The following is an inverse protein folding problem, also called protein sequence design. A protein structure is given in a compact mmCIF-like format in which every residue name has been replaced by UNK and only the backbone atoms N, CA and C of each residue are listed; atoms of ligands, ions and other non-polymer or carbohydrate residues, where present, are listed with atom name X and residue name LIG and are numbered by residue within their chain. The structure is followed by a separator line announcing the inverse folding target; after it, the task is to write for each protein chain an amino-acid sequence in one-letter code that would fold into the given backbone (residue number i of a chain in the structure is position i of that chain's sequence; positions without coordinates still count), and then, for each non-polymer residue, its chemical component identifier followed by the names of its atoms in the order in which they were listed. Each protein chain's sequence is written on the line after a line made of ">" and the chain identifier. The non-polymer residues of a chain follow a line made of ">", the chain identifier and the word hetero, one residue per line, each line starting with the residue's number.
data_IF_249537907190
#
_entry.id   IF_249537907190
#
_cell.length_a   1.000
_cell.length_b   1.000
_cell.length_c   1.000
_cell.angle_alpha   90.00
_cell.angle_beta   90.00
_cell.angle_gamma   90.00
#
_symmetry.space_group_name_H-M   'P 1'
#
loop_
_entity.id
_entity.type
_entity.pdbx_description
1 polymer ?
#
# COMPACT_ATOMS: atom_id res chain seq x y z
N UNK A 1 8.69 30.97 3.11
CA UNK A 1 9.37 30.06 2.54
C UNK A 1 8.54 28.92 2.61
N UNK A 2 7.75 28.96 1.23
CA UNK A 2 6.66 27.89 1.27
C UNK A 2 7.35 26.69 1.63
N UNK A 3 6.56 26.02 2.60
CA UNK A 3 6.84 24.63 2.95
C UNK A 3 6.90 23.44 1.92
N UNK A 4 8.15 23.06 1.49
CA UNK A 4 8.15 22.26 0.46
C UNK A 4 7.10 20.98 1.01
N UNK A 5 6.60 20.35 -0.01
CA UNK A 5 5.53 19.43 0.17
C UNK A 5 6.46 17.96 -0.12
N UNK A 6 6.38 16.98 1.32
CA UNK A 6 7.83 16.28 1.04
C UNK A 6 6.59 14.85 1.89
N UNK A 7 7.55 14.20 1.74
CA UNK A 7 7.39 12.62 1.91
C UNK A 7 6.96 12.79 3.43
N UNK A 8 7.95 13.13 3.86
CA UNK A 8 7.51 13.79 5.85
C UNK A 8 6.49 13.87 5.92
N UNK A 9 5.89 15.37 5.23
CA UNK A 9 4.77 16.22 5.29
C UNK A 9 3.66 15.08 5.37
N UNK A 10 2.99 14.56 4.14
CA UNK A 10 2.35 13.70 3.88
C UNK A 10 2.34 12.56 5.00
N UNK A 11 3.50 11.98 5.10
CA UNK A 11 3.44 10.70 6.20
C UNK A 11 2.42 11.61 7.67
N UNK A 12 3.31 12.48 8.01
CA UNK A 12 2.56 13.34 9.28
C UNK A 12 1.34 13.92 9.08
N UNK A 13 0.57 14.45 7.46
CA UNK A 13 -0.88 14.72 7.39
C UNK A 13 -1.26 13.72 7.64
N UNK A 14 -0.98 12.55 7.08
CA UNK A 14 -1.82 11.20 6.98
C UNK A 14 -2.44 10.92 8.71
N UNK A 15 -1.45 10.86 9.33
CA UNK A 15 -1.95 10.69 10.91
C UNK A 15 -3.15 12.04 11.35
N UNK A 16 -3.00 12.75 11.07
CA UNK A 16 -3.95 13.88 11.34
C UNK A 16 -5.52 13.50 10.59
N UNK A 17 -4.98 13.53 9.58
CA UNK A 17 -6.40 13.51 8.44
C UNK A 17 -7.00 12.04 8.48
N UNK A 18 -6.41 10.89 8.95
CA UNK A 18 -6.95 9.68 8.72
C UNK A 18 -8.52 9.47 9.10
N UNK A 19 -8.98 10.10 10.02
CA UNK A 19 -10.30 9.85 10.96
C UNK A 19 -11.04 10.82 9.90
N UNK A 20 -10.96 11.59 9.43
CA UNK A 20 -11.78 12.91 8.66
C UNK A 20 -11.56 12.10 7.55
N UNK A 21 -11.21 11.52 6.66
CA UNK A 21 -11.20 10.76 5.65
C UNK A 21 -12.37 9.28 6.00
N UNK A 22 -12.16 8.61 7.09
CA UNK A 22 -13.10 7.49 7.63
C UNK A 22 -14.16 8.31 8.07
N UNK A 23 -14.75 9.38 8.32
CA UNK A 23 -15.79 9.77 8.43
C UNK A 23 -16.47 10.04 7.21
N UNK A 24 -16.00 10.67 6.06
CA UNK A 24 -16.53 11.02 4.88
C UNK A 24 -17.03 9.54 4.44
N UNK A 25 -18.45 9.80 3.98
CA UNK A 25 -18.77 8.05 3.56
C UNK A 25 -19.20 8.24 2.37
N UNK A 26 -19.06 9.55 1.79
CA UNK A 26 -19.96 10.05 0.51
C UNK A 26 -19.37 9.28 -0.94
N UNK A 27 -18.51 9.20 -1.49
CA UNK A 27 -17.31 8.64 -2.12
C UNK A 27 -17.44 7.37 -2.23
N UNK A 28 -17.77 6.44 -1.01
CA UNK A 28 -17.15 4.94 -0.52
C UNK A 28 -18.66 4.46 -1.16
N UNK A 29 -19.84 5.21 -0.36
CA UNK A 29 -21.50 5.24 -0.69
C UNK A 29 -21.90 5.60 -2.62
N UNK A 30 -21.50 6.43 -3.00
CA UNK A 30 -21.32 6.08 -4.59
C UNK A 30 -20.69 4.82 -5.67
N UNK A 31 -19.96 4.56 -4.98
CA UNK A 31 -18.88 3.62 -5.62
C UNK A 31 -19.87 1.99 -4.80
N UNK A 32 -20.30 1.82 -3.76
CA UNK A 32 -20.79 0.81 -3.39
C UNK A 32 -22.29 1.14 -3.89
N UNK A 33 -22.57 1.88 -4.16
CA UNK A 33 -24.18 1.83 -5.14
C UNK A 33 -24.04 1.37 -6.21
N UNK A 34 -22.94 1.91 -7.34
CA UNK A 34 -22.49 1.26 -8.47
C UNK A 34 -22.23 -0.17 -8.15
N UNK A 35 -21.70 -0.97 -7.18
CA UNK A 35 -21.60 -1.87 -6.84
C UNK A 35 -23.57 -2.62 -6.62
N UNK A 36 -24.28 -2.42 -6.01
CA UNK A 36 -25.07 -2.74 -6.19
C UNK A 36 -26.34 -2.70 -7.17
N UNK A 37 -25.93 -2.00 -7.85
CA UNK A 37 -26.63 -1.56 -9.80
C UNK A 37 -26.08 -2.82 -10.56
N UNK A 38 -25.14 -3.90 -10.05
CA UNK A 38 -24.90 -5.27 -10.71
C UNK A 38 -25.09 -6.68 -9.98
N UNK A 39 -25.15 -7.39 -10.75
CA UNK A 39 -25.11 -8.95 -10.03
C UNK A 39 -23.56 -9.44 -9.78
N UNK A 40 -22.68 -8.59 -8.89
CA UNK A 40 -20.97 -9.33 -8.94
C UNK A 40 -20.73 -10.31 -7.84
N UNK A 41 -19.85 -11.34 -8.25
CA UNK A 41 -19.29 -12.00 -7.36
C UNK A 41 -18.12 -11.74 -7.08
N UNK A 42 -17.61 -11.51 -8.21
CA UNK A 42 -15.88 -11.03 -7.55
C UNK A 42 -15.36 -9.39 -7.78
N UNK A 43 -14.58 -9.24 -7.37
CA UNK A 43 -13.61 -7.58 -7.37
C UNK A 43 -12.55 -7.89 -8.16
N UNK A 44 -12.49 -6.88 -9.06
CA UNK A 44 -11.53 -6.81 -9.46
C UNK A 44 -10.43 -5.62 -9.99
N UNK A 45 -9.13 -5.42 -9.39
CA UNK A 45 -8.67 -3.97 -8.64
C UNK A 45 -7.33 -4.09 -9.92
N UNK A 46 -7.75 -2.95 -10.57
CA UNK A 46 -6.59 -2.97 -11.99
C UNK A 46 -5.95 -1.65 -11.75
N UNK A 47 -4.60 -1.81 -11.12
CA UNK A 47 -3.61 -0.99 -10.56
C UNK A 47 -2.53 -1.29 -10.36
N UNK A 48 -1.37 -0.30 -10.21
CA UNK A 48 0.32 -0.58 -10.39
C UNK A 48 0.57 0.14 -8.86
N UNK A 49 2.19 0.36 -8.87
CA UNK A 49 3.24 0.37 -7.86
C UNK A 49 2.44 0.90 -6.60
N UNK A 50 2.53 1.68 -6.15
CA UNK A 50 1.62 2.21 -4.99
C UNK A 50 0.20 2.22 -4.73
N UNK A 51 -0.21 2.41 -5.75
CA UNK A 51 -2.01 1.84 -6.14
C UNK A 51 -2.21 0.33 -5.89
N UNK A 52 -1.34 -0.44 -6.90
CA UNK A 52 -1.38 -1.89 -6.54
C UNK A 52 -1.09 -2.18 -5.18
N UNK A 53 -0.30 -1.58 -4.03
CA UNK A 53 0.13 -2.22 -3.01
C UNK A 53 -1.08 -2.05 -2.00
N UNK A 54 -1.66 -0.69 -1.68
CA UNK A 54 -2.88 -0.27 -1.19
C UNK A 54 -3.95 -0.83 -1.10
N UNK A 55 -4.10 -1.24 -2.76
CA UNK A 55 -5.07 -2.46 -3.14
C UNK A 55 -5.26 -3.71 -2.52
N UNK A 56 -3.53 -4.50 -2.44
CA UNK A 56 -3.12 -5.88 -1.93
C UNK A 56 -3.33 -5.32 -0.13
N UNK A 57 -3.20 -4.08 0.30
CA UNK A 57 -3.52 -3.69 1.73
C UNK A 57 -5.22 -4.49 2.26
N UNK A 58 -5.90 -4.12 1.60
CA UNK A 58 -7.51 -4.36 1.96
C UNK A 58 -7.88 -5.61 1.20
N UNK A 59 -7.00 -5.81 0.28
CA UNK A 59 -7.48 -7.05 -0.04
C UNK A 59 -8.32 -7.90 1.17
N UNK A 60 -7.28 -8.70 1.47
CA UNK A 60 -7.90 -9.65 2.24
C UNK A 60 -9.19 -9.21 3.29
N UNK A 61 -8.96 -7.94 3.85
CA UNK A 61 -10.08 -7.34 4.17
C UNK A 61 -11.26 -7.49 3.80
N UNK A 62 -11.60 -7.16 2.45
CA UNK A 62 -12.77 -7.04 1.79
C UNK A 62 -13.15 -8.72 0.96
N UNK A 63 -12.10 -9.74 1.00
CA UNK A 63 -12.61 -10.79 0.59
C UNK A 63 -13.17 -11.37 2.42
N UNK A 64 -12.54 -11.61 3.29
CA UNK A 64 -12.82 -11.95 4.54
C UNK A 64 -14.31 -11.56 4.82
N UNK A 65 -14.76 -10.33 4.56
CA UNK A 65 -16.29 -9.94 4.96
C UNK A 65 -17.28 -9.78 3.69
N UNK A 66 -16.75 -9.49 2.42
CA UNK A 66 -18.15 -9.96 1.88
C UNK A 66 -17.88 -11.18 1.30
N UNK A 67 -17.14 -11.69 1.37
CA UNK A 67 -16.80 -13.52 1.24
C UNK A 67 -17.18 -13.60 -0.47
N UNK A 68 -16.06 -12.76 -1.16
CA UNK A 68 -16.11 -12.75 -2.40
C UNK A 68 -14.64 -12.86 -2.93
N UNK A 69 -14.18 -13.43 -4.15
CA UNK A 69 -12.79 -13.20 -4.54
C UNK A 69 -12.44 -11.63 -4.64
N UNK A 70 -11.09 -11.17 -4.45
CA UNK A 70 -10.23 -10.13 -4.87
C UNK A 70 -9.20 -10.07 -5.36
N UNK A 71 -9.25 -9.54 -7.17
CA UNK A 71 -7.70 -9.88 -7.62
C UNK A 71 -7.54 -8.46 -7.62
N UNK A 72 -5.82 -8.23 -7.09
CA UNK A 72 -5.46 -7.09 -7.66
C UNK A 72 -4.35 -7.51 -9.50
N UNK A 73 -4.74 -6.65 -9.61
CA UNK A 73 -4.35 -6.73 -11.66
C UNK A 73 -3.61 -5.91 -12.24
N UNK A 74 -1.90 -5.71 -12.65
CA UNK A 74 -1.49 -4.80 -13.41
C UNK A 74 -1.93 -4.52 -14.28
N UNK A 75 -1.68 -2.86 -14.73
CA UNK A 75 -2.90 -2.54 -16.06
C UNK A 75 -2.43 -2.93 -17.09
N UNK A 76 -0.94 -3.14 -17.90
CA UNK A 76 -0.37 -3.53 -18.23
C UNK A 76 -0.92 -4.69 -18.77
N UNK A 77 -0.78 -5.87 -17.71
CA UNK A 77 -1.21 -7.59 -18.13
C UNK A 77 -2.59 -7.04 -18.39
N UNK A 78 -3.68 -6.58 -18.04
CA UNK A 78 -5.22 -6.29 -18.04
C UNK A 78 -4.95 -6.07 -19.71
N UNK A 79 -4.84 -4.93 -20.11
CA UNK A 79 -4.83 -4.17 -21.71
C UNK A 79 -4.45 -5.54 -22.67
N UNK A 80 -3.35 -6.09 -21.91
CA UNK A 80 -3.07 -7.17 -23.34
C UNK A 80 -3.17 -8.59 -23.02
N UNK A 81 -3.50 -8.85 -22.07
CA UNK A 81 -4.06 -10.85 -21.20
C UNK A 81 -5.50 -10.38 -20.45
N UNK A 82 -6.90 -9.26 -21.17
CA UNK A 82 -7.66 -9.89 -20.17
C UNK A 82 -8.52 -10.66 -19.89
N UNK A 83 -8.55 -11.10 -18.77
CA UNK A 83 -9.60 -12.22 -18.01
C UNK A 83 -11.11 -11.81 -17.18
N UNK A 84 -11.73 -11.71 -17.46
CA UNK A 84 -13.37 -11.00 -16.98
C UNK A 84 -14.42 -11.94 -17.22
N UNK A 85 -14.70 -12.32 -16.18
CA UNK A 85 -16.47 -12.66 -15.83
C UNK A 85 -17.77 -11.50 -15.67
N UNK A 86 -18.30 -12.05 -16.76
CA UNK A 86 -19.76 -11.17 -16.51
C UNK A 86 -20.18 -10.39 -15.12
N UNK A 87 -19.84 -11.11 -14.12
CA UNK A 87 -19.78 -11.20 -12.72
C UNK A 87 -18.73 -10.45 -12.10
N UNK A 88 -18.29 -10.07 -12.63
CA UNK A 88 -16.65 -9.48 -12.17
C UNK A 88 -17.03 -7.85 -12.16
N UNK A 89 -16.52 -7.03 -10.97
CA UNK A 89 -17.02 -6.08 -10.07
C UNK A 89 -15.44 -5.53 -10.76
N UNK A 90 -14.98 -4.58 -11.94
CA UNK A 90 -14.20 -4.00 -12.08
C UNK A 90 -14.17 -2.73 -12.04
N UNK A 91 -12.46 -2.19 -11.79
CA UNK A 91 -12.42 -0.54 -11.44
C UNK A 91 -11.23 -0.38 -11.43
N UNK A 92 -10.52 0.81 -11.72
CA UNK A 92 -8.99 0.72 -12.20
C UNK A 92 -8.37 2.07 -11.23
N UNK A 93 -7.47 1.62 -10.33
CA UNK A 93 -6.65 2.48 -9.54
C UNK A 93 -5.71 3.17 -10.29
N UNK A 94 -5.67 4.90 -10.09
CA UNK A 94 -4.44 5.60 -9.74
C UNK A 94 -4.34 6.98 -9.71
N UNK A 95 -3.41 7.30 -8.29
CA UNK A 95 -3.68 7.91 -7.68
C UNK A 95 -3.60 9.62 -8.37
N UNK A 96 -2.72 9.32 -9.30
CA UNK A 96 -2.27 10.56 -9.73
C UNK A 96 -3.39 10.93 -11.09
N UNK A 97 -4.00 9.86 -11.71
CA UNK A 97 -4.82 10.07 -12.61
C UNK A 97 -4.62 10.07 -14.11
N UNK A 98 -2.96 10.11 -14.00
CA UNK A 98 -2.19 10.69 -15.44
C UNK A 98 -1.51 9.28 -15.81
N UNK A 99 -1.41 8.11 -15.37
CA UNK A 99 -1.27 6.83 -15.86
C UNK A 99 -1.51 6.23 -16.65
N UNK A 100 -0.78 5.73 -18.23
CA UNK A 100 -1.00 5.65 -19.47
C UNK A 100 -1.33 4.32 -19.17
N UNK A 101 -0.90 3.33 -18.80
CA UNK A 101 -1.34 2.00 -18.64
C UNK A 101 -2.48 1.77 -18.05
N UNK A 102 -2.93 2.82 -16.77
CA UNK A 102 -3.94 3.21 -16.42
C UNK A 102 -5.01 3.33 -17.28
N UNK A 103 -5.27 4.41 -17.80
CA UNK A 103 -5.81 5.03 -18.83
C UNK A 103 -6.00 3.55 -20.23
N UNK A 104 -4.89 3.03 -20.60
CA UNK A 104 -4.97 1.82 -21.79
C UNK A 104 -6.05 0.88 -21.04
N UNK A 105 -6.23 0.64 -19.59
CA UNK A 105 -6.61 -0.69 -19.24
C UNK A 105 -8.46 0.08 -19.00
N UNK A 106 -8.87 1.58 -19.06
CA UNK A 106 -10.07 1.78 -19.08
C UNK A 106 -10.26 1.79 -20.36
N UNK A 107 -9.93 2.43 -21.37
CA UNK A 107 -10.13 2.24 -23.24
C UNK A 107 -9.99 0.58 -23.67
N UNK A 108 -9.63 -0.08 -22.77
CA UNK A 108 -9.60 -1.71 -22.88
C UNK A 108 -11.36 -2.62 -21.95
N UNK A 109 -11.41 -1.82 -21.19
CA UNK A 109 -12.91 -2.25 -20.59
C UNK A 109 -13.55 -1.44 -21.52
N UNK A 110 -13.58 -0.51 -21.64
CA UNK A 110 -14.89 0.20 -22.73
C UNK A 110 -15.18 -0.53 -24.01
N UNK A 111 -13.92 -0.85 -24.76
CA UNK A 111 -14.00 -1.99 -25.73
C UNK A 111 -14.55 -2.80 -25.37
N UNK A 112 -14.48 -3.55 -24.30
CA UNK A 112 -15.55 -4.90 -23.54
C UNK A 112 -16.48 -4.67 -23.39
N UNK A 113 -17.14 -3.34 -23.64
CA UNK A 113 -18.19 -3.06 -23.17
C UNK A 113 -18.69 -3.44 -21.73
N UNK A 114 -17.54 -3.04 -21.20
CA UNK A 114 -17.32 -2.79 -19.48
C UNK A 114 -18.11 -1.34 -19.05
N UNK A 115 -18.75 -1.22 -17.92
CA UNK A 115 -18.55 0.07 -17.21
C UNK A 115 -17.49 0.46 -16.70
N UNK A 116 -16.81 1.57 -16.93
CA UNK A 116 -15.57 1.95 -16.52
C UNK A 116 -15.40 2.91 -15.37
N UNK A 117 -14.82 2.36 -14.67
CA UNK A 117 -14.65 3.04 -13.52
C UNK A 117 -13.79 3.55 -12.91
N UNK A 118 -13.23 4.43 -12.13
CA UNK A 118 -11.77 4.81 -11.92
C UNK A 118 -11.84 5.39 -10.92
N UNK A 119 -10.67 5.29 -9.55
CA UNK A 119 -10.81 5.58 -8.49
C UNK A 119 -9.25 6.56 -8.63
N UNK A 120 -9.19 7.92 -7.96
CA UNK A 120 -8.05 8.60 -7.83
C UNK A 120 -7.71 9.47 -7.06
N UNK A 121 -6.82 9.91 -7.06
CA UNK A 121 -6.49 11.54 -6.02
C UNK A 121 -7.10 12.92 -6.33
N UNK A 122 -6.93 12.67 -7.86
CA UNK A 122 -7.27 14.13 -8.62
C UNK A 122 -8.19 13.58 -9.81
N UNK A 123 -9.21 14.47 -8.94
CA UNK A 123 -10.58 14.59 -10.28
C UNK A 123 -10.35 15.14 -11.63
N UNK A 124 -9.50 16.14 -11.29
CA UNK A 124 -8.70 17.34 -12.59
C UNK A 124 -8.03 16.13 -14.11
N UNK A 125 -7.55 15.56 -13.65
CA UNK A 125 -6.47 14.18 -14.03
C UNK A 125 -7.04 13.60 -15.22
N UNK A 126 -6.61 13.16 -16.53
CA UNK A 126 -6.85 13.36 -17.98
C UNK A 126 -7.70 11.31 -17.48
N UNK A 127 -7.65 11.17 -16.40
CA UNK A 127 -8.49 9.63 -16.13
C UNK A 127 -10.06 10.02 -16.01
N UNK A 128 -10.73 11.67 -15.77
CA UNK A 128 -11.75 11.62 -15.86
C UNK A 128 -12.50 11.54 -17.67
N UNK A 129 -11.71 11.55 -18.67
CA UNK A 129 -12.21 11.68 -19.73
C UNK A 129 -12.08 9.93 -20.64
N UNK A 130 -11.27 9.05 -19.45
CA UNK A 130 -11.35 7.88 -19.90
C UNK A 130 -12.31 6.72 -18.94
N UNK A 131 -13.14 7.43 -17.99
CA UNK A 131 -14.02 6.74 -17.07
C UNK A 131 -15.32 7.48 -17.27
N UNK A 132 -16.95 6.16 -16.58
CA UNK A 132 -18.19 6.79 -16.62
C UNK A 132 -18.26 7.20 -15.82
N UNK A 133 -17.79 6.73 -14.73
CA UNK A 133 -17.52 6.85 -13.05
C UNK A 133 -16.04 7.17 -12.57
N UNK A 134 -16.33 8.55 -11.76
CA UNK A 134 -14.72 8.63 -11.37
C UNK A 134 -15.31 9.39 -10.12
N UNK A 135 -14.32 8.62 -9.11
CA UNK A 135 -14.06 7.99 -7.47
C UNK A 135 -13.18 8.97 -6.94
N UNK A 136 -13.26 10.06 -6.10
CA UNK A 136 -12.48 10.58 -5.25
C UNK A 136 -11.79 9.90 -3.79
N UNK A 137 -10.38 9.21 -3.69
CA UNK A 137 -10.43 8.34 -2.35
C UNK A 137 -10.09 9.72 -1.56
N UNK A 138 -9.88 10.42 -1.71
CA UNK A 138 -9.61 11.72 -0.86
C UNK A 138 -7.34 11.66 -0.75
N UNK A 139 -7.08 11.67 -1.56
CA UNK A 139 -5.90 11.93 -1.57
C UNK A 139 -5.34 13.20 -1.76
N UNK A 140 -5.29 13.96 -2.39
CA UNK A 140 -4.77 15.60 -2.60
C UNK A 140 -3.05 15.21 -2.44
N UNK A 141 -1.96 14.09 -2.24
CA UNK A 141 -0.71 14.49 -2.48
C UNK A 141 -0.37 14.66 -4.13
N UNK A 142 0.99 15.71 -3.79
CA UNK A 142 1.20 16.17 -5.22
C UNK A 142 2.87 15.50 -5.06
N UNK A 143 3.19 14.57 -3.96
CA UNK A 143 4.69 13.94 -4.20
C UNK A 143 4.74 12.71 -5.24
N UNK A 144 5.70 12.62 -5.76
CA UNK A 144 6.10 11.67 -6.13
C UNK A 144 6.25 10.07 -6.49
N UNK A 145 6.68 10.48 -4.83
CA UNK A 145 6.72 9.06 -3.32
C UNK A 145 5.86 8.80 -2.94
N UNK A 146 4.87 8.50 -3.21
CA UNK A 146 3.55 8.15 -2.65
C UNK A 146 3.62 7.40 -1.38
N UNK A 147 2.75 8.43 -0.39
CA UNK A 147 2.61 7.96 1.35
C UNK A 147 1.40 8.23 1.42
N UNK A 148 0.93 8.95 1.77
CA UNK A 148 -0.58 8.89 2.50
C UNK A 148 -1.62 8.75 1.36
N UNK A 149 -0.84 8.67 -0.20
CA UNK A 149 -2.06 8.00 -0.85
C UNK A 149 -2.43 6.59 -1.40
N UNK A 150 -1.46 5.57 -0.60
CA UNK A 150 -1.40 4.28 -0.34
C UNK A 150 -2.21 4.12 0.71
N UNK A 151 -2.27 4.90 2.22
CA UNK A 151 -3.02 4.76 3.19
C UNK A 151 -4.63 4.95 3.33
N UNK A 152 -4.61 6.61 2.54
CA UNK A 152 -5.97 6.92 2.34
C UNK A 152 -6.78 5.85 1.28
N UNK A 153 -6.06 5.00 0.16
CA UNK A 153 -6.89 4.11 -0.74
C UNK A 153 -7.15 2.64 -0.27
N UNK A 154 -6.00 2.54 0.89
CA UNK A 154 -6.52 0.96 1.78
C UNK A 154 -7.44 1.13 2.63
N UNK A 155 -7.59 2.31 3.28
CA UNK A 155 -8.82 2.49 4.10
C UNK A 155 -10.03 2.91 3.23
N UNK A 156 -10.07 3.77 1.89
CA UNK A 156 -11.06 3.88 1.30
C UNK A 156 -11.44 2.31 0.66
N UNK A 157 -10.83 1.52 0.31
CA UNK A 157 -10.65 0.15 0.64
C UNK A 157 -11.98 -0.99 1.40
N UNK A 158 -11.65 -0.43 2.40
CA UNK A 158 -12.04 -1.48 3.70
C UNK A 158 -13.23 -0.28 3.67
N UNK A 159 -13.73 0.35 3.57
CA UNK A 159 -15.07 1.47 3.96
C UNK A 159 -15.67 0.75 3.14
N UNK A 160 -15.02 0.67 1.40
CA UNK A 160 -16.29 0.34 0.64
C UNK A 160 -16.81 -1.03 0.79
N UNK A 161 -15.80 -1.76 1.41
CA UNK A 161 -16.38 -3.45 2.12
C UNK A 161 -17.46 -3.36 3.21
N UNK A 162 -17.35 -2.06 4.10
CA UNK A 162 -18.70 -2.33 5.11
C UNK A 162 -19.78 -1.40 4.21
N UNK A 163 -19.47 -0.54 3.49
CA UNK A 163 -20.76 0.42 2.45
C UNK A 163 -21.81 -0.68 1.31
N UNK A 164 -20.98 -1.85 1.44
CA UNK A 164 -21.39 -2.88 0.41
C UNK A 164 -22.38 -3.53 0.98
N UNK A 165 -21.83 -4.09 2.28
CA UNK A 165 -22.51 -4.93 3.34
C UNK A 165 -23.62 -4.25 3.98
N UNK A 166 -23.85 -2.95 4.53
CA UNK A 166 -25.01 -2.06 5.03
C UNK A 166 -25.87 -1.71 3.84
N UNK A 167 -25.78 -1.79 2.52
CA UNK A 167 -26.31 -2.13 1.41
C UNK A 167 -26.87 -3.08 1.42
N UNK A 168 -25.97 -4.17 1.49
CA UNK A 168 -27.03 -5.90 1.08
C UNK A 168 -28.13 -5.45 2.43
N UNK A 169 -27.83 -4.83 3.70
CA UNK A 169 -29.07 -4.77 4.64
C UNK A 169 -27.86 -6.33 5.30
N UNK A 170 -26.81 -6.08 5.66
CA UNK A 170 -26.11 -7.15 6.72
C UNK A 170 -25.55 -5.89 7.70
N UNK A 171 -25.73 -7.03 8.88
CA UNK A 171 -25.36 -6.15 9.66
C UNK A 171 -23.95 -6.43 10.11
N UNK A 172 -23.05 -5.83 10.09
CA UNK A 172 -21.39 -6.16 10.32
C UNK A 172 -21.26 -5.18 11.85
N UNK A 173 -20.39 -5.87 13.04
CA UNK A 173 -19.69 -4.95 13.82
C UNK A 173 -18.69 -4.65 13.49
N UNK A 174 -18.30 -3.01 12.88
CA UNK A 174 -17.61 -2.17 12.76
C UNK A 174 -16.56 -1.28 13.47
N UNK A 175 -17.28 -1.55 15.15
CA UNK A 175 -16.93 -0.76 16.57
C UNK A 175 -15.08 -1.13 16.44
N UNK A 176 -14.90 -1.80 15.97
CA UNK A 176 -13.09 -1.70 15.73
C UNK A 176 -12.61 -0.93 14.94
N UNK A 177 -13.06 -0.59 13.93
CA UNK A 177 -12.55 0.25 12.86
C UNK A 177 -13.30 1.89 13.30
N UNK A 178 -14.09 1.64 13.96
CA UNK A 178 -14.41 3.04 14.24
C UNK A 178 -13.12 3.36 15.67
N UNK A 179 -13.31 2.81 16.41
CA UNK A 179 -12.06 2.74 17.54
C UNK A 179 -10.74 3.51 17.01
N UNK A 180 -10.29 2.50 16.19
CA UNK A 180 -8.93 2.53 15.04
C UNK A 180 -8.52 3.93 14.16
N UNK A 181 -10.01 4.82 13.98
CA UNK A 181 -9.79 5.85 13.40
C UNK A 181 -10.14 7.06 14.14
N UNK A 182 -10.45 6.59 15.33
CA UNK A 182 -10.50 7.87 16.25
C UNK A 182 -9.63 7.71 16.96
N UNK A 183 -8.75 6.78 17.37
CA UNK A 183 -7.41 6.49 18.25
C UNK A 183 -6.19 7.07 17.12
N UNK A 184 -6.31 6.78 15.66
CA UNK A 184 -4.81 6.29 14.52
C UNK A 184 -4.11 7.42 14.58
N UNK A 185 -4.34 8.86 15.00
CA UNK A 185 -3.47 10.01 14.85
C UNK A 185 -2.71 9.79 16.77
N UNK A 186 -3.59 9.48 17.91
CA UNK A 186 -2.53 9.22 18.72
C UNK A 186 -1.75 8.23 18.96
N UNK A 187 -2.43 7.00 18.45
CA UNK A 187 -1.75 5.87 18.30
C UNK A 187 0.27 5.74 17.05
N UNK A 188 -0.29 6.77 15.97
CA UNK A 188 0.82 6.63 14.75
C UNK A 188 1.87 7.47 15.93
N UNK A 189 1.42 8.71 16.64
CA UNK A 189 2.42 9.62 16.99
C UNK A 189 3.25 8.50 17.99
N UNK A 190 2.65 8.16 18.79
CA UNK A 190 3.18 6.93 19.39
C UNK A 190 4.22 6.00 19.13
N UNK A 191 3.81 5.12 17.55
CA UNK A 191 4.41 4.19 16.85
C UNK A 191 5.34 4.95 16.18
N UNK A 192 5.40 6.34 15.77
CA UNK A 192 6.45 7.21 15.24
C UNK A 192 7.55 7.61 16.29
N UNK A 193 7.76 7.15 17.26
CA UNK A 193 8.55 7.68 18.44
C UNK A 193 9.42 6.40 18.52
N UNK A 194 8.65 5.08 18.56
CA UNK A 194 9.05 3.73 18.00
C UNK A 194 9.89 3.36 17.48
N UNK A 195 9.83 3.81 16.12
CA UNK A 195 10.08 3.92 14.62
C UNK A 195 11.36 4.66 14.71
N UNK A 196 11.28 5.92 14.84
CA UNK A 196 12.37 6.81 15.36
C UNK A 196 13.64 6.21 16.05
N UNK A 197 13.26 5.85 17.20
CA UNK A 197 14.52 5.23 17.79
C UNK A 197 14.92 4.01 17.28
N UNK A 198 14.12 2.80 16.69
CA UNK A 198 14.40 1.89 15.89
C UNK A 198 15.93 2.65 14.91
N UNK A 199 15.24 3.29 14.00
CA UNK A 199 16.09 3.60 12.69
C UNK A 199 17.56 4.46 13.54
N UNK A 200 17.12 4.92 14.75
CA UNK A 200 18.38 5.44 15.25
C UNK A 200 19.41 4.21 15.76
N UNK A 201 18.87 3.51 16.65
CA UNK A 201 19.44 2.29 16.73
C UNK A 201 20.33 1.47 16.07
N UNK A 202 19.65 1.06 14.66
CA UNK A 202 19.99 0.54 13.15
C UNK A 202 20.43 1.23 12.11
N UNK A 203 20.50 2.62 12.92
CA UNK A 203 21.07 3.55 11.53
C UNK A 203 22.35 2.76 10.64
N UNK A 204 23.19 2.67 11.12
CA UNK A 204 24.48 2.08 10.85
C UNK A 204 24.66 1.43 9.71
N UNK A 205 23.47 0.10 10.08
CA UNK A 205 23.13 -0.69 9.46
C UNK A 205 22.22 -0.50 8.04
N UNK A 206 21.15 0.66 8.07
CA UNK A 206 20.32 0.89 7.06
C UNK A 206 21.09 1.77 6.34
N UNK A 207 21.83 3.04 6.81
CA UNK A 207 22.90 3.47 5.99
C UNK A 207 23.76 3.01 4.99
N UNK A 208 24.58 1.31 5.22
CA UNK A 208 25.14 0.70 4.87
C UNK A 208 24.26 -0.03 3.98
N UNK A 209 23.33 -0.58 3.88
CA UNK A 209 22.01 -0.86 3.10
C UNK A 209 22.75 -1.56 1.48
N UNK A 210 22.71 -2.27 1.34
CA UNK A 210 22.67 -2.64 -0.57
C UNK A 210 21.78 -3.65 -1.23
N UNK A 211 20.94 -4.23 0.07
CA UNK A 211 19.58 -4.86 -0.50
C UNK A 211 18.67 -4.81 0.70
N UNK A 212 17.42 -4.94 0.36
CA UNK A 212 16.39 -5.32 1.32
C UNK A 212 15.55 -6.62 1.15
N UNK A 213 14.66 -7.49 1.53
CA UNK A 213 13.77 -8.31 1.44
C UNK A 213 12.61 -7.94 2.96
N UNK A 214 11.61 -7.58 1.89
CA UNK A 214 10.25 -7.73 3.18
C UNK A 214 9.22 -8.97 2.93
N UNK A 215 9.14 -9.29 4.16
CA UNK A 215 8.13 -11.14 3.44
C UNK A 215 7.31 -10.77 4.96
N UNK A 216 5.98 -10.82 4.06
CA UNK A 216 4.55 -10.98 5.07
C UNK A 216 3.46 -11.66 4.23
N UNK A 217 2.65 -11.84 5.25
CA UNK A 217 1.42 -12.68 4.54
C UNK A 217 0.24 -12.07 4.52
N UNK A 218 -1.34 -12.25 4.19
CA UNK A 218 -2.38 -11.80 4.03
C UNK A 218 -2.41 -10.37 4.16
N UNK A 219 -3.13 -9.35 4.36
CA UNK A 219 -2.40 -7.99 4.79
C UNK A 219 -1.20 -7.12 4.63
N UNK A 220 -0.26 -7.96 5.43
CA UNK A 220 0.91 -7.80 5.41
C UNK A 220 1.55 -8.08 3.86
N UNK A 221 1.40 -8.48 3.19
CA UNK A 221 1.73 -9.06 1.69
C UNK A 221 2.04 -7.74 1.02
N UNK A 222 0.97 -6.69 1.17
CA UNK A 222 0.74 -5.49 0.61
C UNK A 222 1.35 -4.37 1.74
N UNK A 223 1.78 -4.29 2.78
CA UNK A 223 3.00 -3.54 3.20
C UNK A 223 4.46 -3.99 2.93
N UNK A 224 4.55 -5.32 2.89
CA UNK A 224 5.95 -5.65 2.30
C UNK A 224 6.14 -5.39 0.54
N UNK A 225 5.15 -5.29 -0.09
CA UNK A 225 5.40 -4.91 -1.54
C UNK A 225 5.61 -3.24 -1.60
N UNK A 226 4.95 -2.20 -0.62
CA UNK A 226 5.20 -1.30 -0.72
C UNK A 226 6.38 -0.76 0.15
N UNK A 227 7.06 -1.84 1.32
CA UNK A 227 8.38 -1.93 1.86
C UNK A 227 9.73 -1.69 0.48
N UNK A 228 9.18 -2.57 -0.11
CA UNK A 228 10.27 -2.90 -1.30
C UNK A 228 10.35 -1.90 -1.98
N UNK A 229 9.46 -0.94 -2.98
CA UNK A 229 8.66 -0.45 -3.29
C UNK A 229 9.28 1.40 -2.96
N UNK A 230 8.86 1.65 -1.74
CA UNK A 230 9.54 3.15 -1.69
C UNK A 230 11.27 2.90 -0.74
N UNK A 231 11.74 1.67 -0.69
CA UNK A 231 13.06 1.91 -0.14
C UNK A 231 13.56 1.64 -1.74
N UNK A 232 13.28 0.90 -2.61
CA UNK A 232 13.87 1.05 -4.03
C UNK A 232 13.83 1.92 -4.84
N UNK A 233 12.97 2.96 -4.61
CA UNK A 233 13.08 4.10 -5.52
C UNK A 233 13.41 5.47 -4.70
N UNK A 234 13.99 5.71 -3.48
CA UNK A 234 14.22 6.29 -2.54
C UNK A 234 15.45 6.71 -2.02
N UNK A 235 15.73 5.12 -1.47
CA UNK A 235 17.00 4.72 -1.22
C UNK A 235 18.14 4.58 -2.24
N UNK A 236 17.10 3.49 -3.31
CA UNK A 236 17.97 2.97 -4.36
C UNK A 236 18.78 1.88 -4.41
N UNK A 237 18.51 0.72 -3.45
CA UNK A 237 18.73 -0.26 -3.35
C UNK A 237 17.90 -1.43 -4.08
N UNK A 238 18.39 -2.38 -3.93
CA UNK A 238 17.93 -3.81 -4.46
C UNK A 238 16.69 -4.22 -3.71
N UNK A 239 15.98 -4.10 -3.46
CA UNK A 239 14.34 -4.17 -2.99
C UNK A 239 13.72 -5.23 -3.16
N UNK A 240 13.40 -6.41 -2.71
CA UNK A 240 12.12 -7.64 -2.73
C UNK A 240 11.39 -7.39 -2.23
N UNK A 241 10.20 -7.85 -2.30
CA UNK A 241 8.88 -8.22 -1.66
C UNK A 241 8.69 -9.91 -1.50
N UNK A 242 7.83 -10.54 -0.90
CA UNK A 242 7.81 -11.77 -0.69
C UNK A 242 6.65 -12.01 0.23
N UNK A 243 5.71 -13.44 -0.49
CA UNK A 243 4.62 -13.68 1.01
C UNK A 243 5.78 -14.62 1.95
N UNK A 244 5.22 -14.76 2.92
CA UNK A 244 5.56 -15.35 4.19
C UNK A 244 6.42 -16.09 3.78
N UNK A 245 6.15 -17.23 3.08
CA UNK A 245 6.38 -18.95 2.60
C UNK A 245 7.51 -18.56 1.30
N UNK A 246 6.67 -17.61 0.84
CA UNK A 246 7.60 -17.66 -0.86
C UNK A 246 8.92 -17.50 -0.39
N UNK A 247 9.38 -16.21 0.32
CA UNK A 247 10.64 -16.11 1.00
C UNK A 247 11.38 -17.42 1.39
N UNK A 248 11.21 -17.99 1.77
CA UNK A 248 11.61 -19.72 2.37
C UNK A 248 12.00 -20.72 1.29
N UNK A 249 10.99 -20.60 -0.18
CA UNK A 249 11.17 -21.62 -0.98
C UNK A 249 12.22 -21.28 -2.06
N UNK A 250 13.05 -20.20 -1.71
CA UNK A 250 14.21 -19.84 -2.36
C UNK A 250 15.14 -18.76 -2.36
N UNK A 251 14.53 -17.66 -1.94
CA UNK A 251 14.71 -16.30 -1.49
C UNK A 251 15.50 -16.03 -0.48
N UNK A 252 15.40 -17.06 0.56
CA UNK A 252 16.46 -17.06 1.71
C UNK A 252 17.62 -17.76 1.68
N UNK A 253 17.83 -18.68 0.54
CA UNK A 253 19.00 -19.21 0.11
C UNK A 253 19.95 -17.77 -0.27
N UNK A 254 19.33 -16.75 -0.89
CA UNK A 254 20.48 -15.60 -0.94
C UNK A 254 21.14 -15.13 0.38
N UNK A 255 20.29 -15.36 2.05
CA UNK A 255 21.05 -14.90 2.65
C UNK A 255 22.39 -14.82 2.55
N UNK A 256 23.04 -13.42 3.80
CA UNK A 256 24.36 -13.62 3.94
C UNK A 256 24.48 -11.94 5.38
N UNK A 257 25.72 -12.55 5.86
CA UNK A 257 25.41 -11.07 7.17
C UNK A 257 25.09 -9.87 6.92
N UNK A 258 24.84 -9.70 5.29
CA UNK A 258 24.93 -7.98 4.61
C UNK A 258 23.44 -7.65 4.22
N UNK A 259 22.35 -9.10 4.81
CA UNK A 259 21.30 -8.99 3.91
C UNK A 259 20.09 -8.16 4.99
N UNK A 260 19.68 -7.06 4.48
CA UNK A 260 18.71 -6.49 5.24
C UNK A 260 17.29 -7.37 5.27
N UNK A 261 16.80 -7.96 6.42
CA UNK A 261 15.44 -8.18 5.91
C UNK A 261 14.27 -7.91 7.21
N UNK A 262 13.12 -7.62 6.95
CA UNK A 262 11.58 -7.59 7.68
C UNK A 262 10.89 -8.47 7.49
N UNK A 263 10.79 -9.19 8.21
CA UNK A 263 9.60 -9.70 8.73
C UNK A 263 8.50 -9.21 9.18
N UNK A 264 7.02 -9.01 8.47
CA UNK A 264 6.09 -8.19 9.22
C UNK A 264 4.81 -9.21 9.34
N UNK A 265 4.69 -9.37 10.96
CA UNK A 265 3.48 -9.98 11.39
C UNK A 265 2.01 -9.55 11.17
N UNK A 266 1.47 -10.98 10.55
CA UNK A 266 -0.14 -10.01 10.26
C UNK A 266 -1.09 -9.95 11.53
N UNK A 267 -0.26 -10.21 12.91
CA UNK A 267 -0.98 -10.38 13.97
C UNK A 267 -2.39 -11.26 14.47
N UNK A 268 -1.95 -12.12 13.71
CA UNK A 268 -3.24 -13.51 13.45
C UNK A 268 -2.57 -14.72 13.40
N UNK A 269 -2.81 -15.78 13.37
CA UNK A 269 -2.95 -17.37 13.54
C UNK A 269 -0.97 -17.80 12.87
N UNK A 270 -1.22 -16.82 12.10
CA UNK A 270 0.23 -17.00 11.21
C UNK A 270 1.54 -15.94 12.10
N UNK A 271 1.69 -15.49 12.55
CA UNK A 271 2.38 -15.00 14.02
C UNK A 271 3.33 -15.92 14.19
N UNK A 272 2.72 -16.98 14.94
CA UNK A 272 4.18 -17.80 15.46
C UNK A 272 4.71 -18.29 14.46
N UNK A 273 4.74 -18.66 13.10
CA UNK A 273 5.20 -19.16 11.78
C UNK A 273 6.23 -17.75 11.21
N UNK A 274 5.69 -16.45 11.31
CA UNK A 274 6.42 -15.27 11.09
C UNK A 274 7.58 -15.21 12.04
N UNK A 275 7.58 -15.55 13.09
CA UNK A 275 8.15 -15.24 14.07
C UNK A 275 9.39 -16.66 14.16
N UNK A 276 8.95 -17.66 13.91
CA UNK A 276 10.08 -18.64 13.37
C UNK A 276 11.12 -18.34 12.43
N UNK A 277 10.18 -17.96 10.73
CA UNK A 277 11.07 -17.49 9.85
C UNK A 277 11.81 -16.38 10.41
N UNK A 278 11.59 -14.99 11.24
CA UNK A 278 12.35 -14.40 12.03
C UNK A 278 13.54 -14.58 12.49
N UNK A 279 13.40 -15.81 13.48
CA UNK A 279 14.64 -16.55 13.95
C UNK A 279 15.53 -17.02 13.12
N UNK A 280 15.12 -18.17 12.52
CA UNK A 280 15.73 -18.55 11.34
C UNK A 280 16.58 -17.84 10.27
N UNK A 281 16.21 -16.21 9.95
CA UNK A 281 16.75 -15.13 8.77
C UNK A 281 17.79 -14.81 10.10
N UNK A 282 17.37 -14.54 11.39
CA UNK A 282 18.67 -14.01 12.45
C UNK A 282 19.83 -15.22 12.30
N UNK A 283 19.72 -16.15 11.93
CA UNK A 283 20.76 -17.24 12.48
C UNK A 283 20.99 -17.06 11.56
N UNK A 284 21.61 -16.48 10.39
CA UNK A 284 22.24 -16.16 9.31
C UNK A 284 22.61 -14.62 8.95
N UNK A 285 22.18 -13.45 9.61
CA UNK A 285 22.15 -12.15 9.25
C UNK A 285 21.81 -11.64 10.50
N UNK A 286 22.85 -10.54 10.99
CA UNK A 286 22.43 -9.64 11.98
C UNK A 286 21.75 -8.38 11.35
N UNK A 287 21.19 -7.92 10.45
CA UNK A 287 20.34 -7.39 9.80
C UNK A 287 18.94 -7.93 9.71
N UNK A 288 18.27 -8.70 10.51
CA UNK A 288 16.79 -9.21 10.24
C UNK A 288 16.34 -8.21 11.28
N UNK A 289 14.78 -8.36 10.84
CA UNK A 289 14.17 -7.51 11.95
C UNK A 289 13.16 -7.95 11.98
N UNK A 290 12.02 -7.82 13.13
CA UNK A 290 10.14 -8.24 13.35
C UNK A 290 9.48 -7.13 13.43
N UNK A 291 8.73 -7.10 12.99
CA UNK A 291 7.54 -5.78 12.77
C UNK A 291 6.70 -6.55 13.56
N UNK A 292 5.69 -5.79 14.80
CA UNK A 292 4.77 -6.62 15.80
C UNK A 292 4.35 -6.00 16.04
N UNK A 293 2.96 -6.39 16.70
CA UNK A 293 2.22 -5.62 18.06
C UNK A 293 2.93 -6.09 19.73
N UNK A 294 3.31 -7.49 19.23
CA UNK A 294 3.80 -8.49 20.76
C UNK A 294 5.00 -7.93 20.65
N UNK A 295 5.14 -7.54 22.13
CA UNK A 295 6.58 -7.18 22.95
C UNK A 295 6.99 -8.86 23.15
N UNK A 296 8.92 -8.55 22.55
CA UNK A 296 9.80 -9.32 22.91
C UNK A 296 11.23 -9.05 23.12
N UNK A 297 11.93 -9.88 24.08
CA UNK A 297 13.07 -9.29 24.72
C UNK A 297 13.98 -9.84 23.52
N UNK A 298 13.68 -9.08 22.54
CA UNK A 298 14.99 -8.70 21.60
C UNK A 298 14.58 -7.24 21.17
N UNK A 299 16.19 -7.10 20.67
CA UNK A 299 16.33 -5.64 20.08
C UNK A 299 16.34 -5.19 18.21
N UNK A 300 16.02 -6.04 17.86
CA UNK A 300 15.68 -6.33 16.81
C UNK A 300 14.04 -6.32 15.96
N UNK A 301 13.29 -6.59 17.13
CA UNK A 301 12.09 -6.67 17.57
C UNK A 301 11.56 -5.06 17.27
N UNK A 302 10.86 -4.20 16.11
CA UNK A 302 10.23 -3.01 16.23
C UNK A 302 8.49 -3.31 16.61
N UNK A 303 8.38 -2.97 17.69
CA UNK A 303 7.03 -3.53 18.87
C UNK A 303 6.14 -2.06 18.54
N UNK A 304 4.97 -2.20 17.84
CA UNK A 304 4.59 -0.93 17.40
C UNK A 304 2.54 -1.38 17.69
N UNK A 305 2.05 -0.14 18.60
CA UNK A 305 0.43 -0.33 18.76
C UNK A 305 -0.31 -0.54 17.32
N UNK A 306 -1.00 -1.42 17.38
CA UNK A 306 -1.65 -2.12 16.61
C UNK A 306 -3.40 -2.70 17.32
N UNK A 307 -4.32 -2.83 17.15
CA UNK A 307 -5.74 -3.12 17.91
C UNK A 307 -5.61 -4.71 17.62
N UNK A 308 -5.83 -4.76 16.20
CA UNK A 308 -6.32 -5.98 15.26
C UNK A 308 -5.77 -6.23 14.06
N UNK A 309 -5.69 -7.57 14.00
CA UNK A 309 -5.02 -8.12 12.47
C UNK A 309 -5.79 -7.04 11.49
N UNK A 310 -7.09 -6.77 10.85
CA UNK A 310 -7.46 -5.94 10.29
C UNK A 310 -7.45 -4.70 9.48
N UNK A 311 -6.26 -3.89 10.71
CA UNK A 311 -5.43 -2.73 10.78
C UNK A 311 -4.39 -2.70 10.81
N UNK A 312 -3.85 -3.76 10.81
CA UNK A 312 -2.21 -4.03 10.52
C UNK A 312 -1.39 -3.08 9.56
N UNK A 313 -2.57 -3.40 7.87
CA UNK A 313 -1.53 -3.07 6.85
C UNK A 313 -1.66 -1.22 7.26
N UNK A 314 -2.77 -0.74 7.58
CA UNK A 314 -3.02 0.48 7.53
C UNK A 314 -2.15 1.09 8.93
N UNK A 315 -1.51 0.41 10.00
CA UNK A 315 -0.50 0.96 10.95
C UNK A 315 0.90 0.73 9.99
N UNK A 316 1.27 -0.47 9.41
CA UNK A 316 2.71 -0.78 9.16
C UNK A 316 3.01 0.09 8.07
N UNK A 317 2.02 0.55 7.42
CA UNK A 317 2.41 1.39 5.84
C UNK A 317 3.64 2.33 6.37
N UNK A 318 3.03 2.98 7.66
CA UNK A 318 4.02 4.47 7.73
C UNK A 318 4.87 4.31 8.28
N UNK A 319 5.96 2.69 9.08
CA UNK A 319 7.11 1.86 9.54
C UNK A 319 8.03 2.29 8.40
N UNK A 320 7.72 1.67 7.19
CA UNK A 320 8.61 1.67 5.42
C UNK A 320 8.49 3.33 4.74
N UNK A 321 7.47 3.77 4.76
CA UNK A 321 7.63 5.35 4.54
C UNK A 321 8.46 6.20 5.37
N UNK A 322 8.03 6.27 6.26
CA UNK A 322 8.90 7.00 7.32
C UNK A 322 10.67 6.27 7.58
N UNK A 323 11.14 4.99 7.51
CA UNK A 323 12.17 4.67 7.27
C UNK A 323 12.68 4.75 5.41
N UNK A 324 11.99 4.64 4.74
CA UNK A 324 12.78 5.36 3.45
C UNK A 324 12.64 6.67 3.26
N UNK A 325 12.43 7.62 3.63
CA UNK A 325 12.58 9.26 4.36
C UNK A 325 13.57 9.45 4.79
N UNK A 326 13.48 9.10 5.96
CA UNK A 326 15.04 8.97 6.66
C UNK A 326 16.27 8.62 6.30
N UNK A 327 16.55 7.41 5.57
CA UNK A 327 17.49 6.84 5.12
C UNK A 327 18.30 7.36 4.01
N UNK A 328 16.68 7.76 3.06
CA UNK A 328 17.37 8.52 1.71
C UNK A 328 17.27 10.02 1.77
N UNK A 329 16.98 10.70 2.94
CA UNK A 329 17.58 12.20 3.62
C UNK A 329 19.04 12.12 4.49
N UNK A 330 18.72 10.94 4.88
CA UNK A 330 20.94 10.82 5.07
C UNK A 330 21.36 11.05 3.97
N UNK A 331 21.33 9.94 3.39
CA UNK A 331 22.22 9.53 2.06
C UNK A 331 22.14 10.54 0.65
N UNK A 332 21.04 11.13 0.82
CA UNK A 332 20.85 12.17 -0.13
C UNK A 332 20.89 11.63 -1.52
N UNK A 333 19.59 10.17 -1.65
CA UNK A 333 19.67 9.59 -2.34
C UNK A 333 18.35 10.05 -3.49
N UNK A 334 17.35 10.75 -2.85
CA UNK A 334 16.42 11.25 -3.47
C UNK A 334 16.48 11.70 -5.20
N UNK A 335 17.73 12.70 -5.26
CA UNK A 335 17.39 13.15 -6.25
C UNK A 335 17.63 12.01 -7.32
N UNK A 336 17.11 12.21 -8.67
CA UNK A 336 17.22 11.04 -9.82
C UNK A 336 18.35 11.55 -10.41
N UNK A 337 19.10 10.25 -11.02
CA UNK A 337 20.43 10.01 -11.68
C UNK A 337 20.34 11.14 -13.01
N UNK A 338 20.87 11.68 -13.23
CA UNK A 338 21.33 12.51 -14.47
C UNK A 338 20.59 11.79 -15.98
N UNK A 339 21.14 10.56 -16.09
CA UNK A 339 20.40 10.06 -17.15
C UNK A 339 19.02 9.15 -16.89
N UNK A 340 18.48 9.63 -16.24
CA UNK A 340 16.78 9.25 -16.67
C UNK A 340 16.42 9.81 -17.14
N UNK A 341 16.39 11.42 -17.61
CA UNK A 341 16.19 12.41 -18.33
C UNK A 341 15.96 11.61 -19.74
N UNK A 342 16.78 10.89 -20.19
CA UNK A 342 17.34 10.08 -21.04
C UNK A 342 16.33 8.88 -21.68
N UNK A 343 15.77 8.20 -19.95
CA UNK A 343 14.90 6.96 -19.94
C UNK A 343 13.80 7.47 -20.65
N UNK A 344 13.49 8.69 -19.58
CA UNK A 344 12.11 9.33 -20.01
C UNK A 344 11.75 9.59 -21.06
N UNK A 345 12.99 10.16 -21.94
CA UNK A 345 12.53 10.21 -23.69
C UNK A 345 12.10 9.13 -24.36
N UNK A 346 12.21 7.96 -23.94
CA UNK A 346 12.05 6.58 -24.44
C UNK A 346 10.79 5.96 -24.21
N UNK A 347 10.63 5.86 -22.64
CA UNK A 347 9.79 5.42 -21.99
C UNK A 347 8.94 6.51 -20.84
N UNK A 348 8.12 6.84 -21.26
CA UNK A 348 7.02 7.76 -20.11
C UNK A 348 5.62 7.05 -20.26
N UNK A 349 5.69 7.05 -18.24
CA UNK A 349 4.49 6.52 -17.78
C UNK A 349 3.51 6.63 -17.37
N UNK A 350 3.33 8.29 -18.12
CA UNK A 350 2.38 9.66 -17.65
C UNK A 350 1.83 9.97 -18.88
N UNK A 351 1.06 10.79 -18.57
CA UNK A 351 0.79 11.36 -19.95
C UNK A 351 1.28 12.75 -20.34
N UNK A 352 0.93 13.37 -21.22
CA UNK A 352 1.78 15.04 -21.71
C UNK A 352 1.33 15.64 -20.69
N UNK A 353 0.32 15.51 -20.17
CA UNK A 353 -0.95 16.91 -19.47
C UNK A 353 -0.06 16.80 -18.06
N UNK A 354 0.56 15.74 -17.51
CA UNK A 354 1.31 15.49 -16.38
C UNK A 354 2.37 16.49 -15.59
N UNK A 355 1.91 17.62 -14.88
CA UNK A 355 3.23 18.37 -14.55
C UNK A 355 3.86 17.68 -13.69
N UNK A 356 4.97 17.61 -13.62
CA UNK A 356 6.37 16.92 -12.60
C UNK A 356 6.04 17.75 -11.36
#
# INVERSE_FOLDING_TARGET
>A
MEQLETMEYYILQTQDILNSVYKNKEQTNKLAQVYMDGNYRNIKIIASGSSGNGSWCAKYVMEKYLGVDVTVINPYTFAYYPVLCEDDFVFVVSQSGYSKNALDALDILKKLNRKTIALTGDLKSDIKDHAEVVIDYVDEEKEGYVTKGVTTLALFLIKLTFAILEKQGKMVDTAWLDTYCESYASMQKENFVHEEAFLEKFKKNFLSMENMYAAGCGPCEGVAKEAALKIGETVKVVSCAYELEEYIHGPNLQLSPKHNVFIIDAQDETSDRSYQIYRASRAVSDRVYYITNKAYDDDHVLTLLNPCADTVSLTYLQVFQLFAYRISKELRSIPKHPLFEEFKKIVNSKTITYED
#
